data_IF_232288438521
#
_entry.id   IF_232288438521
#
_cell.length_a   1.000
_cell.length_b   1.000
_cell.length_c   1.000
_cell.angle_alpha   90.00
_cell.angle_beta   90.00
_cell.angle_gamma   90.00
#
_symmetry.space_group_name_H-M   'P 1'
#
loop_
_entity.id
_entity.type
_entity.pdbx_description
1 polymer ?
#
# COMPACT_ATOMS: atom_id res chain seq x y z
N UNK A 1 -12.53 -0.63 -13.30
CA UNK A 1 -13.19 0.25 -12.12
C UNK A 1 -13.80 1.75 -13.17
N UNK A 2 -12.72 2.50 -13.36
CA UNK A 2 -12.71 3.83 -13.68
C UNK A 2 -13.86 4.25 -15.08
N UNK A 3 -13.47 2.92 -16.20
CA UNK A 3 -14.18 2.75 -17.12
C UNK A 3 -15.66 2.59 -16.81
N UNK A 4 -16.32 2.23 -15.81
CA UNK A 4 -17.44 1.75 -15.42
C UNK A 4 -18.60 2.31 -13.97
N UNK A 5 -17.18 2.88 -13.23
CA UNK A 5 -17.77 2.88 -11.71
C UNK A 5 -18.51 4.43 -12.21
N UNK A 6 -18.75 5.35 -12.80
CA UNK A 6 -19.58 6.20 -13.19
C UNK A 6 -21.41 5.72 -12.95
N UNK A 7 -21.29 4.69 -13.56
CA UNK A 7 -22.60 3.96 -14.19
C UNK A 7 -23.59 3.34 -12.31
N UNK A 8 -22.34 3.64 -11.37
CA UNK A 8 -22.70 2.88 -10.41
C UNK A 8 -23.31 4.08 -9.22
N UNK A 9 -22.88 5.48 -10.02
CA UNK A 9 -22.77 6.52 -9.02
C UNK A 9 -21.54 6.94 -8.62
N UNK A 10 -20.41 5.80 -8.67
CA UNK A 10 -18.79 6.45 -8.49
C UNK A 10 -18.55 7.60 -9.07
N UNK A 11 -17.70 8.07 -8.86
CA UNK A 11 -16.65 9.30 -9.26
C UNK A 11 -15.06 7.92 -9.93
N UNK A 12 -15.23 8.61 -11.16
CA UNK A 12 -13.70 8.03 -11.99
C UNK A 12 -12.84 8.39 -11.85
N UNK A 13 -13.13 9.62 -11.76
CA UNK A 13 -11.48 11.12 -11.03
C UNK A 13 -10.88 10.42 -9.84
N UNK A 14 -11.78 9.91 -8.58
CA UNK A 14 -11.51 9.99 -7.50
C UNK A 14 -11.66 8.63 -6.97
N UNK A 15 -10.56 7.19 -7.48
CA UNK A 15 -10.64 6.25 -6.52
C UNK A 15 -9.29 5.81 -6.09
N UNK A 16 -9.90 5.29 -4.40
CA UNK A 16 -8.80 5.47 -3.61
C UNK A 16 -8.45 3.93 -3.31
N UNK A 17 -7.43 3.36 -3.21
CA UNK A 17 -7.05 1.57 -3.06
C UNK A 17 -6.83 1.51 -1.40
N UNK A 18 -7.24 0.38 -0.98
CA UNK A 18 -6.82 0.17 0.22
C UNK A 18 -7.09 -1.64 0.65
N UNK A 19 -6.24 -1.77 1.73
CA UNK A 19 -6.19 -3.38 2.00
C UNK A 19 -5.10 -3.44 3.22
N UNK A 20 -5.63 -4.97 3.82
CA UNK A 20 -5.51 -4.93 4.77
C UNK A 20 -4.33 -6.55 4.64
N UNK A 21 -2.89 -6.46 5.38
CA UNK A 21 -1.84 -7.49 5.06
C UNK A 21 -1.70 -7.81 3.50
N UNK A 22 -1.99 -8.92 3.25
CA UNK A 22 -1.70 -9.14 1.65
C UNK A 22 -2.44 -7.88 1.22
N UNK A 23 -3.35 -7.41 1.18
CA UNK A 23 -4.14 -6.61 0.75
C UNK A 23 -3.75 -5.01 0.85
N UNK A 24 -3.03 -5.06 1.69
CA UNK A 24 -2.10 -3.56 2.37
C UNK A 24 -0.80 -3.68 0.56
N UNK A 25 -0.08 -4.73 1.17
CA UNK A 25 0.94 -4.72 -0.24
C UNK A 25 0.65 -4.66 -1.53
N UNK A 26 -0.43 -5.60 -1.68
CA UNK A 26 -1.24 -5.39 -3.50
C UNK A 26 -1.35 -3.76 -3.28
N UNK A 27 -2.47 -3.34 -2.40
CA UNK A 27 -3.05 -1.73 -2.73
C UNK A 27 -1.44 -0.86 -2.56
N UNK A 28 -0.58 -1.02 -2.20
CA UNK A 28 0.47 -0.23 -2.24
C UNK A 28 1.25 -0.66 -3.68
N UNK A 29 1.39 -2.07 -3.92
CA UNK A 29 2.04 -2.46 -5.62
C UNK A 29 1.39 -1.62 -6.17
N UNK A 30 0.00 -1.51 -6.56
CA UNK A 30 -0.75 -1.44 -7.30
C UNK A 30 -1.04 0.71 -7.50
N UNK A 31 -0.79 1.09 -6.71
CA UNK A 31 -0.95 2.85 -6.31
C UNK A 31 0.74 2.99 -6.86
N UNK A 32 1.62 2.62 -6.40
CA UNK A 32 2.96 2.59 -7.02
C UNK A 32 3.77 2.22 -8.50
N UNK A 33 2.78 1.49 -9.05
CA UNK A 33 3.17 0.87 -10.41
C UNK A 33 2.33 1.06 -11.31
N UNK A 34 1.25 2.44 -11.80
CA UNK A 34 0.59 2.63 -12.87
C UNK A 34 1.09 2.54 -13.77
N UNK A 35 0.28 2.03 -15.25
CA UNK A 35 1.19 1.93 -16.03
C UNK A 35 2.70 0.78 -16.24
N UNK A 36 2.75 0.47 -15.62
CA UNK A 36 3.72 -1.04 -15.62
C UNK A 36 3.28 -2.01 -15.91
N UNK A 37 3.90 -2.29 -17.24
CA UNK A 37 3.43 -3.10 -18.46
C UNK A 37 3.51 -4.31 -18.02
N UNK A 38 4.46 -4.83 -17.09
CA UNK A 38 4.49 -6.28 -16.35
C UNK A 38 3.50 -6.29 -15.70
N UNK A 39 2.80 -5.80 -15.05
CA UNK A 39 1.41 -5.71 -14.24
C UNK A 39 0.19 -5.87 -14.91
N UNK A 40 0.02 -4.87 -16.27
CA UNK A 40 -1.01 -4.72 -16.86
C UNK A 40 -1.11 -5.61 -18.53
N UNK A 41 -0.98 -6.96 -18.01
CA UNK A 41 -0.96 -7.61 -19.76
C UNK A 41 -2.34 -7.64 -20.48
N UNK A 42 -2.58 -6.99 -21.52
CA UNK A 42 -3.55 -6.79 -22.32
C UNK A 42 -4.22 -6.21 -21.66
N UNK A 43 -3.78 -4.53 -20.68
CA UNK A 43 -4.67 -3.57 -20.62
C UNK A 43 -3.44 -2.50 -20.50
N UNK A 44 -2.76 -2.61 -21.00
CA UNK A 44 -1.24 -1.54 -21.00
C UNK A 44 -1.86 -0.26 -21.50
N UNK A 45 -2.52 0.09 -22.21
CA UNK A 45 -3.67 1.21 -22.37
C UNK A 45 -4.47 2.06 -21.40
N UNK A 46 -4.49 1.27 -20.60
CA UNK A 46 -5.58 1.39 -19.32
C UNK A 46 -5.01 2.29 -18.00
N UNK A 47 -5.23 3.66 -18.36
CA UNK A 47 -5.48 4.14 -16.80
C UNK A 47 -5.33 3.92 -15.44
N UNK A 48 -4.26 3.15 -14.52
CA UNK A 48 -5.03 2.41 -13.08
C UNK A 48 -4.27 3.00 -12.03
N UNK A 49 -3.86 4.62 -12.58
CA UNK A 49 -3.52 5.68 -11.37
C UNK A 49 -4.63 5.71 -10.43
N UNK A 50 -4.48 5.96 -8.98
CA UNK A 50 -5.30 5.87 -8.01
C UNK A 50 -4.86 7.49 -7.26
N UNK A 51 -6.15 7.87 -6.77
CA UNK A 51 -6.05 9.17 -6.12
C UNK A 51 -5.54 9.40 -5.08
N UNK A 52 -5.51 7.92 -4.00
CA UNK A 52 -4.74 7.53 -2.87
C UNK A 52 -4.57 6.16 -2.61
N UNK A 53 -3.69 6.16 -1.67
CA UNK A 53 -3.55 4.77 -0.64
C UNK A 53 -3.85 4.57 0.56
N UNK A 54 -4.58 3.43 0.76
CA UNK A 54 -4.54 3.10 2.48
C UNK A 54 -4.33 1.72 3.15
N UNK A 55 -3.05 1.39 2.90
CA UNK A 55 -2.53 -0.02 3.42
C UNK A 55 -2.68 -0.12 5.24
N UNK A 56 -3.04 -1.09 5.29
CA UNK A 56 -3.37 -1.40 6.70
C UNK A 56 -2.27 -2.64 6.92
N UNK A 57 -1.27 -2.71 7.94
CA UNK A 57 -0.40 -3.62 7.65
C UNK A 57 0.39 -4.97 7.01
N UNK A 58 0.83 -3.94 5.60
CA UNK A 58 0.93 -4.57 4.69
C UNK A 58 2.55 -5.14 4.75
N UNK A 59 2.93 -5.72 4.09
CA UNK A 59 4.20 -6.14 4.00
C UNK A 59 5.34 -5.40 2.54
N UNK A 60 5.92 -4.74 2.56
CA UNK A 60 6.54 -3.31 1.76
C UNK A 60 7.64 -4.02 1.51
N UNK A 61 8.50 -4.71 1.91
CA UNK A 61 9.68 -5.17 1.35
C UNK A 61 10.06 -6.50 1.01
N UNK A 62 10.03 -7.19 0.21
CA UNK A 62 9.75 -8.75 0.17
C UNK A 62 11.44 -8.61 -0.15
N UNK A 63 12.60 -8.05 -0.03
CA UNK A 63 13.77 -8.42 -0.36
C UNK A 63 14.59 -8.52 0.52
N UNK A 64 13.86 -7.97 1.73
CA UNK A 64 14.13 -7.92 3.40
C UNK A 64 15.78 -6.56 3.79
N UNK A 65 15.54 -5.75 2.91
CA UNK A 65 16.68 -5.24 3.15
C UNK A 65 17.34 -4.53 4.33
N UNK A 66 16.45 -4.63 5.37
CA UNK A 66 16.52 -3.86 6.63
C UNK A 66 16.76 -6.02 7.74
N UNK A 67 16.98 -6.55 7.25
CA UNK A 67 17.52 -8.36 7.65
C UNK A 67 16.47 -8.36 8.75
N UNK A 68 15.43 -9.37 8.91
CA UNK A 68 14.82 -9.90 9.73
C UNK A 68 13.25 -9.28 9.42
N UNK A 69 13.11 -8.16 8.79
CA UNK A 69 11.73 -7.69 8.58
C UNK A 69 10.57 -8.74 7.81
N UNK A 70 11.01 -9.99 7.60
CA UNK A 70 10.24 -10.36 6.54
C UNK A 70 10.27 -12.08 7.29
N UNK A 71 11.53 -12.19 8.27
CA UNK A 71 11.79 -13.28 8.62
C UNK A 71 10.38 -14.52 9.04
N UNK A 72 10.28 -16.20 8.60
CA UNK A 72 9.46 -16.26 8.56
C UNK A 72 8.27 -16.73 6.92
N UNK A 73 8.33 -15.08 7.06
CA UNK A 73 7.51 -15.13 5.61
C UNK A 73 8.00 -15.59 4.26
N UNK A 74 9.34 -15.66 4.23
CA UNK A 74 10.59 -16.05 3.31
C UNK A 74 10.16 -17.55 2.06
N UNK A 75 9.69 -18.52 2.92
CA UNK A 75 9.61 -19.84 2.91
C UNK A 75 8.09 -19.44 2.17
N UNK A 76 6.76 -19.03 2.63
CA UNK A 76 5.76 -18.84 2.00
C UNK A 76 5.76 -18.08 0.74
N UNK A 77 6.55 -16.96 1.08
CA UNK A 77 6.87 -16.02 -0.40
C UNK A 77 7.40 -16.54 -1.70
N UNK A 78 8.46 -17.64 -0.93
CA UNK A 78 9.61 -18.41 -2.38
C UNK A 78 8.05 -20.01 -3.01
N UNK A 79 7.57 -20.43 -1.90
CA UNK A 79 6.83 -21.69 -2.31
C UNK A 79 5.44 -20.99 -2.71
N UNK A 80 4.98 -20.07 -2.15
CA UNK A 80 3.77 -20.05 -3.03
C UNK A 80 3.05 -18.54 -3.59
N UNK A 81 3.91 -17.51 -3.40
CA UNK A 81 3.31 -16.09 -3.98
C UNK A 81 4.65 -16.10 -5.03
N UNK A 82 5.97 -16.04 -4.71
CA UNK A 82 6.73 -15.58 -5.84
C UNK A 82 7.39 -16.42 -6.77
N UNK A 83 7.13 -17.83 -6.21
CA UNK A 83 7.61 -19.58 -6.70
C UNK A 83 9.21 -19.53 -7.05
N UNK A 84 9.77 -18.64 -6.66
CA UNK A 84 11.11 -18.62 -6.78
C UNK A 84 11.80 -18.37 -5.71
N UNK A 85 13.23 -18.66 -5.35
CA UNK A 85 13.77 -18.06 -4.31
C UNK A 85 14.43 -16.46 -4.56
N UNK A 86 14.65 -16.24 -3.58
CA UNK A 86 15.42 -14.72 -3.19
C UNK A 86 16.84 -14.83 -4.12
N UNK A 87 17.21 -15.92 -3.72
CA UNK A 87 19.07 -16.15 -4.45
C UNK A 87 18.92 -15.94 -6.16
N UNK A 88 17.62 -17.08 -6.02
CA UNK A 88 17.51 -16.94 -8.03
C UNK A 88 16.90 -16.23 -8.91
N UNK A 89 16.42 -15.49 -8.23
CA UNK A 89 15.51 -14.58 -8.70
C UNK A 89 15.10 -12.92 -7.89
N UNK A 90 16.56 -12.42 -7.77
CA UNK A 90 16.00 -11.33 -6.55
C UNK A 90 15.59 -10.03 -7.46
N UNK A 91 15.23 -10.52 -8.90
CA UNK A 91 14.72 -9.26 -9.76
C UNK A 91 13.47 -9.17 -10.09
N UNK A 92 12.51 -10.58 -9.75
CA UNK A 92 11.32 -10.87 -9.51
C UNK A 92 10.57 -10.69 -7.63
N UNK A 93 11.89 -10.17 -6.94
CA UNK A 93 11.18 -10.20 -5.76
C UNK A 93 11.34 -8.74 -5.66
N UNK A 94 11.91 -7.76 -5.94
CA UNK A 94 12.27 -6.22 -6.36
C UNK A 94 10.91 -5.70 -6.97
N UNK A 95 11.07 -6.60 -7.74
CA UNK A 95 9.67 -6.35 -8.41
C UNK A 95 8.44 -6.55 -7.77
N UNK A 96 8.07 -7.46 -6.91
CA UNK A 96 7.04 -7.95 -6.34
C UNK A 96 7.51 -7.02 -5.02
N UNK A 97 8.24 -6.06 -4.84
CA UNK A 97 8.37 -5.21 -3.29
C UNK A 97 7.95 -3.59 -3.56
N UNK A 98 6.78 -3.74 -3.11
CA UNK A 98 6.30 -1.91 -3.18
C UNK A 98 7.21 -0.93 -3.19
N UNK A 99 8.33 -1.32 -1.98
CA UNK A 99 9.24 -0.24 -1.37
C UNK A 99 10.36 -0.12 -2.36
N UNK A 100 10.12 -1.22 -3.58
CA UNK A 100 11.51 -0.68 -4.77
C UNK A 100 10.88 0.38 -5.80
N UNK A 101 9.77 0.62 -5.57
CA UNK A 101 8.58 1.47 -6.72
C UNK A 101 8.33 2.72 -6.12
N UNK A 102 8.85 3.31 -4.76
CA UNK A 102 8.45 4.64 -4.42
C UNK A 102 9.62 5.30 -5.12
N UNK A 103 8.95 6.18 -4.94
CA UNK A 103 9.22 7.68 -6.18
C UNK A 103 8.42 8.53 -6.48
N UNK A 104 8.90 10.26 -6.56
CA UNK A 104 7.99 11.52 -6.55
C UNK A 104 6.63 11.36 -7.04
N UNK A 105 6.37 10.31 -8.09
CA UNK A 105 4.82 10.08 -8.44
C UNK A 105 3.99 9.57 -7.86
N UNK A 106 4.61 8.80 -6.59
CA UNK A 106 3.43 8.33 -5.64
C UNK A 106 2.50 8.92 -5.16
N UNK A 107 1.17 8.62 -5.67
CA UNK A 107 0.22 9.27 -4.35
C UNK A 107 -0.02 9.13 -3.13
N UNK A 108 -0.77 10.11 -2.81
CA UNK A 108 -0.92 10.44 -1.48
C UNK A 108 -0.99 8.76 -0.58
N UNK A 109 -0.65 8.80 0.38
CA UNK A 109 -0.63 7.53 1.33
C UNK A 109 -0.92 7.76 2.67
N UNK A 110 -1.69 6.45 3.16
CA UNK A 110 -1.73 6.78 4.74
C UNK A 110 -1.49 5.12 5.08
N UNK A 111 -0.87 4.67 5.54
CA UNK A 111 0.21 3.85 6.05
C UNK A 111 -0.21 3.50 7.70
N UNK A 112 -1.51 2.59 8.24
CA UNK A 112 -1.63 1.97 9.12
C UNK A 112 -1.05 0.85 9.96
N UNK A 113 -0.46 0.66 10.75
CA UNK A 113 0.37 -0.67 11.19
C UNK A 113 0.21 -0.57 13.25
N UNK A 114 0.06 -1.51 13.61
CA UNK A 114 0.12 -2.21 15.01
C UNK A 114 1.82 -2.61 15.61
N UNK A 115 2.16 -1.97 16.48
CA UNK A 115 3.34 -1.83 17.51
C UNK A 115 3.91 -3.29 17.33
N UNK A 116 2.77 -4.20 17.76
CA UNK A 116 2.93 -5.61 18.38
C UNK A 116 2.67 -6.65 17.37
N UNK A 117 2.32 -5.83 15.84
CA UNK A 117 2.46 -6.90 14.95
C UNK A 117 3.25 -8.42 14.92
N UNK A 118 2.92 -9.35 15.05
CA UNK A 118 3.49 -10.23 15.67
C UNK A 118 3.23 -11.43 13.70
N UNK A 119 2.90 -11.24 12.72
CA UNK A 119 2.87 -12.02 11.36
C UNK A 119 3.47 -10.50 10.53
N UNK A 120 3.33 -9.47 10.48
CA UNK A 120 4.19 -8.78 9.62
C UNK A 120 5.27 -7.76 10.99
N UNK A 121 6.00 -7.52 10.76
CA UNK A 121 6.94 -6.75 11.60
C UNK A 121 6.58 -5.36 10.73
N UNK A 122 6.36 -4.45 12.13
CA UNK A 122 6.55 -2.92 12.50
C UNK A 122 7.36 -2.21 11.42
N UNK A 123 8.60 -2.78 11.55
CA UNK A 123 9.79 -2.25 10.87
C UNK A 123 9.41 -2.03 9.44
N UNK A 124 8.54 -2.84 8.73
CA UNK A 124 8.08 -3.21 7.15
C UNK A 124 7.23 -1.57 6.43
N UNK A 125 6.66 -1.24 7.79
CA UNK A 125 5.87 0.38 7.46
C UNK A 125 6.54 1.38 8.23
N UNK A 126 7.64 1.23 8.89
CA UNK A 126 8.18 2.25 9.05
C UNK A 126 9.27 2.28 8.41
N UNK A 127 10.08 1.42 7.29
CA UNK A 127 10.52 2.07 6.39
C UNK A 127 10.15 2.17 5.29
N UNK A 128 8.89 1.88 4.77
CA UNK A 128 8.07 1.76 3.89
C UNK A 128 7.70 3.12 3.76
N UNK A 129 7.11 4.19 4.96
CA UNK A 129 6.60 5.15 5.24
C UNK A 129 7.57 6.55 5.04
N UNK A 130 8.85 6.06 5.54
CA UNK A 130 10.15 6.74 5.55
C UNK A 130 11.05 6.62 4.25
N UNK A 131 10.82 6.00 3.39
CA UNK A 131 10.81 5.90 2.03
C UNK A 131 9.93 6.70 1.22
N UNK A 132 8.53 6.44 1.14
CA UNK A 132 7.65 7.58 1.13
C UNK A 132 7.79 8.55 1.14
N UNK A 133 8.16 9.38 2.03
CA UNK A 133 8.22 10.54 2.77
C UNK A 133 9.45 11.41 2.54
N UNK A 134 10.55 10.53 1.78
CA UNK A 134 12.19 11.04 1.63
C UNK A 134 11.51 11.48 -0.24
N UNK A 135 10.75 10.83 -1.08
CA UNK A 135 11.12 10.90 -1.98
C UNK A 135 9.31 11.36 -2.86
N UNK A 136 7.90 10.73 -2.01
CA UNK A 136 6.99 11.51 -2.71
C UNK A 136 6.81 13.05 -2.40
N UNK A 137 6.07 13.42 -3.67
CA UNK A 137 5.65 15.01 -3.36
C UNK A 137 4.39 15.42 -2.93
N UNK A 138 3.67 14.29 -3.11
CA UNK A 138 2.39 14.13 -1.93
C UNK A 138 2.44 13.75 -0.69
N UNK A 139 1.55 13.97 0.01
CA UNK A 139 1.00 13.76 1.56
C UNK A 139 1.38 12.28 2.10
N UNK A 140 2.34 11.65 2.77
CA UNK A 140 2.21 10.48 3.40
C UNK A 140 2.22 10.76 5.18
N UNK A 141 1.31 10.28 5.26
CA UNK A 141 0.10 9.55 6.73
C UNK A 141 1.09 8.59 7.02
N UNK A 142 1.39 8.37 8.50
CA UNK A 142 1.37 6.95 8.90
C UNK A 142 1.03 6.98 10.17
N UNK A 143 0.44 5.59 10.66
CA UNK A 143 -0.03 5.86 11.86
C UNK A 143 0.08 4.72 12.47
N UNK A 144 1.37 4.35 13.78
CA UNK A 144 1.96 3.14 14.61
C UNK A 144 1.08 2.91 15.34
N UNK A 145 0.06 2.29 15.46
CA UNK A 145 -0.90 1.45 16.76
C UNK A 145 -0.07 1.30 17.78
N UNK A 146 -0.06 1.99 19.12
CA UNK A 146 0.13 1.09 20.50
C UNK A 146 -0.27 -0.05 21.11
N UNK A 147 0.32 -1.22 20.75
CA UNK A 147 -0.28 -2.02 21.54
C UNK A 147 -1.05 -2.61 20.44
N UNK A 148 -0.93 -2.72 19.03
CA UNK A 148 -2.43 -3.36 18.52
C UNK A 148 -1.59 -4.44 17.62
N UNK A 149 -2.17 -5.48 17.39
CA UNK A 149 -1.50 -6.69 16.64
C UNK A 149 -2.19 -6.61 15.12
N UNK A 150 -1.73 -7.67 14.61
CA UNK A 150 -1.87 -8.42 13.05
C UNK A 150 -3.81 -7.63 12.98
N UNK A 151 -3.91 -7.56 11.95
CA UNK A 151 -5.62 -7.27 11.41
C UNK A 151 -6.96 -7.04 12.71
N UNK A 152 -6.06 -5.77 13.24
CA UNK A 152 -6.59 -5.09 14.50
C UNK A 152 -8.09 -4.51 14.13
N UNK A 153 -8.54 -4.29 13.20
CA UNK A 153 -9.23 -3.87 12.45
C UNK A 153 -10.43 -4.66 11.84
N UNK A 154 -10.16 -5.80 11.66
CA UNK A 154 -11.24 -7.04 11.46
C UNK A 154 -12.45 -7.20 12.98
N UNK A 155 -12.00 -6.72 13.85
CA UNK A 155 -13.32 -6.60 14.91
C UNK A 155 -13.52 -5.36 15.12
N UNK A 156 -14.93 -4.98 15.41
CA UNK A 156 -15.26 -3.57 15.70
C UNK A 156 -14.40 -3.27 17.29
N UNK A 157 -13.47 -1.84 17.62
CA UNK A 157 -13.58 -1.59 18.21
C UNK A 157 -13.15 -0.40 18.75
N UNK A 158 -13.05 0.52 19.75
CA UNK A 158 -12.11 2.11 20.04
C UNK A 158 -10.92 2.26 18.71
N UNK A 159 -10.20 1.52 18.94
CA UNK A 159 -9.01 1.73 17.93
C UNK A 159 -9.15 1.53 16.89
N UNK A 160 -10.24 0.72 15.98
CA UNK A 160 -10.93 0.30 14.74
C UNK A 160 -11.79 2.00 14.74
N UNK A 161 -12.21 1.74 15.06
CA UNK A 161 -13.29 3.45 15.26
C UNK A 161 -12.74 4.66 14.98
N UNK A 162 -11.35 4.69 15.67
CA UNK A 162 -10.47 6.14 15.65
C UNK A 162 -9.65 6.03 14.34
N UNK A 163 -9.39 4.73 13.50
CA UNK A 163 -8.58 4.32 12.79
C UNK A 163 -9.16 4.51 11.41
N UNK A 164 -10.60 4.66 11.07
CA UNK A 164 -11.63 4.35 10.48
C UNK A 164 -11.51 6.18 10.20
N UNK A 165 -12.14 6.74 11.27
CA UNK A 165 -12.11 8.10 11.65
C UNK A 165 -11.02 8.99 10.83
N UNK A 166 -9.89 8.42 11.10
CA UNK A 166 -8.79 9.09 10.58
C UNK A 166 -8.11 9.05 9.48
N UNK A 167 -9.16 7.56 8.44
CA UNK A 167 -8.89 7.45 7.30
C UNK A 167 -9.90 8.11 6.34
N UNK A 168 -10.94 8.33 6.93
CA UNK A 168 -12.40 9.45 6.43
C UNK A 168 -11.61 10.70 6.35
N UNK A 169 -10.90 11.31 7.29
CA UNK A 169 -10.21 12.66 7.64
C UNK A 169 -9.24 13.04 6.58
N UNK A 170 -8.14 11.90 6.52
CA UNK A 170 -6.98 11.83 5.53
C UNK A 170 -7.81 11.81 3.69
N UNK A 171 -8.89 11.33 3.70
CA UNK A 171 -9.32 11.21 2.20
C UNK A 171 -10.10 12.70 1.98
N UNK A 172 -10.69 13.06 3.05
CA UNK A 172 -11.51 14.14 2.46
C UNK A 172 -10.82 15.11 2.38
N UNK A 173 -9.40 15.41 2.87
CA UNK A 173 -8.15 16.56 2.71
C UNK A 173 -7.60 16.19 1.10
N UNK A 174 -7.24 15.14 0.95
CA UNK A 174 -6.57 14.49 -0.30
C UNK A 174 -7.94 15.03 -1.68
N UNK A 175 -9.31 14.45 -1.38
CA UNK A 175 -10.08 15.24 -2.74
C UNK A 175 -10.46 16.64 -2.10
N UNK A 176 -10.35 17.26 -1.67
CA UNK A 176 -10.60 18.69 -1.18
C UNK A 176 -9.24 19.40 -2.04
N UNK A 177 -8.08 18.42 -2.45
CA UNK A 177 -6.73 19.26 -3.00
C UNK A 177 -6.95 18.65 -4.65
N UNK A 178 -7.62 17.57 -4.72
CA UNK A 178 -8.03 16.81 -5.63
C UNK A 178 -8.96 17.51 -6.53
N UNK A 179 -9.88 17.81 -5.99
CA UNK A 179 -10.80 18.53 -6.69
C UNK A 179 -10.69 20.58 -7.29
N UNK A 180 -9.60 21.01 -6.52
CA UNK A 180 -9.07 22.37 -6.63
C UNK A 180 -8.11 22.51 -7.57
N UNK A 181 -7.77 21.55 -8.30
CA UNK A 181 -6.52 21.57 -9.45
C UNK A 181 -7.29 21.79 -10.55
N UNK A 182 -8.82 22.46 -11.08
CA UNK A 182 -9.23 22.35 -12.36
C UNK A 182 -8.26 23.81 -12.69
N UNK A 183 -7.70 23.81 -14.00
CA UNK A 183 -7.45 24.29 -14.67
C UNK A 183 -8.18 25.89 -14.52
#
# INVERSE_FOLDING_TARGET
TKANIGRHGGDPGFLVITGGSAGGHLSSLAALTPGLAAYQPGFEDVDTSVAAAVPFYGVYDLVDRQRGATRGLEELLSKRVIKTTLVDDRANWELASPISHVGPGAPPFFVLHGTNDTVVPVEQARSFSTALRDTSRQPVVYAELPRAQHAFDILPSIRTHHAVHAVERFLAVVRSRHGGATP
#
